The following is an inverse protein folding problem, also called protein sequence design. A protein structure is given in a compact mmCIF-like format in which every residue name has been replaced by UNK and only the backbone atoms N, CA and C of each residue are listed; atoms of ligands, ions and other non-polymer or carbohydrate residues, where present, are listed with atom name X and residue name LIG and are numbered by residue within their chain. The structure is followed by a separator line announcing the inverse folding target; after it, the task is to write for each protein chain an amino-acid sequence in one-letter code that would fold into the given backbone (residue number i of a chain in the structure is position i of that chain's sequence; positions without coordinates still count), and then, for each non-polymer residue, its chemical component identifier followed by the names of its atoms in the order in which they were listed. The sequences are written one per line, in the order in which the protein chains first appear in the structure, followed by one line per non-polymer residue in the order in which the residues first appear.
data_IF_785008312197
#
_entry.id   IF_785008312197
#
_cell.length_a   1.000
_cell.length_b   1.000
_cell.length_c   1.000
_cell.angle_alpha   90.00
_cell.angle_beta   90.00
_cell.angle_gamma   90.00
#
_symmetry.space_group_name_H-M   'P 1'
#
loop_
_entity.id
_entity.type
_entity.pdbx_description
1 polymer ?
#
# COMPACT_ATOMS: atom_id res chain seq x y z
N UNK A 1 17.80 -7.37 -5.83
CA UNK A 1 17.22 -5.90 -5.41
C UNK A 1 15.89 -6.08 -5.15
N UNK A 2 15.29 -5.85 -4.39
CA UNK A 2 13.65 -5.82 -4.16
C UNK A 2 13.13 -5.15 -5.13
N UNK A 3 13.08 -3.87 -5.36
CA UNK A 3 12.68 -2.74 -6.59
C UNK A 3 12.62 -3.37 -7.54
N UNK A 4 13.93 -4.16 -8.35
CA UNK A 4 13.95 -4.42 -9.85
C UNK A 4 13.32 -5.42 -10.17
N UNK A 5 13.40 -6.21 -9.19
CA UNK A 5 12.01 -7.53 -9.33
C UNK A 5 10.93 -7.46 -9.64
N UNK A 6 10.41 -6.16 -8.51
CA UNK A 6 9.12 -5.76 -8.42
C UNK A 6 8.81 -5.29 -9.92
N UNK A 7 9.69 -4.34 -10.20
CA UNK A 7 9.20 -3.77 -11.74
C UNK A 7 9.08 -4.73 -12.74
N UNK A 8 10.36 -6.06 -13.01
CA UNK A 8 9.78 -7.06 -13.92
C UNK A 8 8.66 -7.59 -14.23
N UNK A 9 8.34 -8.01 -12.83
CA UNK A 9 7.28 -8.83 -12.73
C UNK A 9 5.82 -7.74 -12.88
N UNK A 10 6.10 -6.16 -12.69
CA UNK A 10 5.10 -5.23 -13.17
C UNK A 10 4.38 -5.09 -14.73
N UNK A 11 6.03 -5.38 -14.95
CA UNK A 11 6.41 -5.22 -16.61
C UNK A 11 5.65 -6.20 -17.54
N UNK A 12 5.69 -8.00 -16.89
CA UNK A 12 5.32 -8.99 -17.64
C UNK A 12 3.62 -8.90 -17.40
N UNK A 13 3.21 -8.99 -15.99
CA UNK A 13 1.93 -8.65 -16.10
C UNK A 13 1.15 -7.61 -16.75
N UNK A 14 1.96 -6.32 -16.70
CA UNK A 14 0.79 -5.79 -17.62
C UNK A 14 1.18 -5.83 -19.14
N UNK A 15 1.78 -6.05 -19.89
CA UNK A 15 2.07 -6.59 -21.30
C UNK A 15 1.50 -7.81 -21.54
N UNK A 16 0.71 -8.72 -20.43
CA UNK A 16 0.09 -9.99 -20.79
C UNK A 16 -1.13 -9.51 -20.30
N UNK A 17 -1.75 -8.61 -19.62
CA UNK A 17 -2.82 -8.63 -19.46
C UNK A 17 -3.51 -7.25 -20.03
N UNK A 18 -3.06 -6.37 -20.04
CA UNK A 18 -3.69 -4.97 -20.56
C UNK A 18 -2.39 -4.87 -22.12
N UNK A 19 -1.64 -5.30 -22.10
CA UNK A 19 -1.20 -5.26 -23.93
C UNK A 19 -0.79 -3.83 -24.12
N UNK A 20 -0.11 -3.16 -22.75
CA UNK A 20 0.59 -1.79 -22.57
C UNK A 20 2.14 -1.87 -22.63
N UNK A 21 2.53 -1.55 -22.89
CA UNK A 21 4.33 -1.30 -22.61
C UNK A 21 4.64 -0.39 -21.75
N UNK A 22 4.37 -0.83 -20.51
CA UNK A 22 4.55 0.28 -19.40
C UNK A 22 6.35 0.12 -19.27
N UNK A 23 7.09 -0.42 -20.08
CA UNK A 23 9.06 0.15 -20.04
C UNK A 23 9.81 1.21 -19.04
N UNK A 24 8.91 2.07 -19.27
CA UNK A 24 8.85 3.55 -18.70
C UNK A 24 8.27 3.56 -16.98
N UNK A 25 8.49 2.79 -16.42
CA UNK A 25 7.70 2.45 -14.81
C UNK A 25 9.03 3.26 -14.32
N UNK A 26 8.98 4.24 -13.09
CA UNK A 26 9.89 4.63 -12.33
C UNK A 26 9.93 4.27 -10.96
N UNK A 27 10.58 3.71 -10.17
CA UNK A 27 10.43 3.05 -8.80
C UNK A 27 11.65 3.78 -8.25
N UNK A 28 11.20 4.10 -7.21
CA UNK A 28 12.54 4.84 -6.22
C UNK A 28 11.85 4.73 -5.00
N UNK A 29 12.82 3.93 -3.98
CA UNK A 29 12.98 3.80 -2.91
C UNK A 29 13.21 5.18 -2.83
N UNK A 30 12.95 5.54 -1.12
CA UNK A 30 13.33 7.01 -0.76
C UNK A 30 15.14 6.48 0.40
N UNK A 31 15.67 6.79 0.54
CA UNK A 31 16.51 6.51 0.86
C UNK A 31 17.19 7.71 2.08
N UNK A 32 16.45 8.40 2.08
CA UNK A 32 16.81 9.65 3.38
C UNK A 32 15.60 9.04 4.61
N UNK A 33 16.55 9.16 5.57
CA UNK A 33 15.68 8.62 7.04
C UNK A 33 14.32 9.59 7.26
N UNK A 34 14.80 11.14 7.36
CA UNK A 34 13.67 11.55 7.34
C UNK A 34 12.29 11.56 6.36
N UNK A 35 12.22 11.14 5.53
CA UNK A 35 11.54 10.40 4.30
C UNK A 35 10.89 8.70 4.72
N UNK A 36 11.89 8.45 5.53
CA UNK A 36 11.24 6.58 5.92
C UNK A 36 10.01 6.70 6.45
N UNK A 37 9.21 5.73 6.69
CA UNK A 37 8.03 5.44 7.93
C UNK A 37 8.83 5.79 9.17
N UNK A 38 8.26 6.71 10.28
CA UNK A 38 8.77 6.50 11.52
C UNK A 38 8.68 5.10 12.29
N UNK A 39 9.62 4.46 13.04
CA UNK A 39 9.96 3.25 13.58
C UNK A 39 8.26 3.43 14.78
N UNK A 40 8.07 4.23 14.63
CA UNK A 40 6.37 4.21 15.74
C UNK A 40 5.52 3.41 14.93
N UNK A 41 5.37 3.17 13.09
CA UNK A 41 4.89 2.31 12.13
C UNK A 41 4.78 1.03 12.55
N UNK A 42 3.86 0.04 12.67
CA UNK A 42 4.10 -1.59 12.70
C UNK A 42 4.70 -2.17 11.83
N UNK A 43 4.00 -1.20 10.13
CA UNK A 43 5.00 -2.23 8.83
C UNK A 43 4.27 -1.12 8.45
N UNK A 44 4.36 -2.08 6.90
CA UNK A 44 3.64 -1.37 5.15
C UNK A 44 4.49 -0.12 4.87
N UNK A 45 3.87 0.06 3.39
CA UNK A 45 4.81 1.23 2.86
C UNK A 45 3.34 2.30 2.71
N UNK A 46 4.12 3.20 2.26
CA UNK A 46 3.32 4.76 1.66
C UNK A 46 4.48 5.06 0.12
N UNK A 47 3.29 4.81 -0.81
CA UNK A 47 3.57 5.24 -1.76
C UNK A 47 3.21 6.51 -2.70
N UNK A 48 4.30 7.03 -3.21
CA UNK A 48 3.79 8.54 -3.76
C UNK A 48 3.81 8.11 -5.46
N UNK A 49 2.58 8.76 -5.47
CA UNK A 49 2.89 9.30 -7.50
C UNK A 49 2.41 10.51 -7.88
N UNK A 50 2.90 11.35 -9.01
CA UNK A 50 2.41 12.38 -9.56
C UNK A 50 3.08 13.74 -8.92
N UNK A 51 4.41 13.26 -8.37
CA UNK A 51 4.61 14.42 -7.60
C UNK A 51 4.11 14.49 -6.33
N UNK A 52 3.77 13.34 -5.39
CA UNK A 52 2.90 13.33 -3.95
C UNK A 52 1.68 13.60 -4.23
N UNK A 53 1.45 14.31 -5.55
CA UNK A 53 -0.13 14.40 -5.85
C UNK A 53 -0.92 13.67 -5.40
N UNK A 54 -0.54 12.30 -5.35
CA UNK A 54 -1.26 10.75 -5.29
C UNK A 54 -0.34 10.12 -4.12
N UNK A 55 -1.21 9.77 -3.04
CA UNK A 55 -0.90 9.26 -2.04
C UNK A 55 -1.03 7.82 -1.44
N UNK A 56 -0.95 6.89 -1.64
CA UNK A 56 -1.36 5.48 -1.22
C UNK A 56 -0.88 5.41 -0.24
N UNK A 57 -1.32 5.45 0.98
CA UNK A 57 -1.11 4.74 1.86
C UNK A 57 -1.12 3.42 2.43
N UNK A 58 -0.37 2.35 2.62
CA UNK A 58 -1.01 1.48 2.89
C UNK A 58 0.12 0.56 3.93
N UNK A 59 0.38 1.53 5.01
CA UNK A 59 0.68 0.96 6.70
C UNK A 59 -0.63 -0.08 7.09
N UNK A 60 0.16 -0.69 8.13
CA UNK A 60 -0.78 -1.71 8.75
C UNK A 60 -1.92 -1.00 9.75
N UNK A 61 -1.57 0.08 9.82
CA UNK A 61 -2.31 1.28 11.10
C UNK A 61 -3.17 1.62 10.03
N UNK A 62 -2.90 2.50 8.99
CA UNK A 62 -4.35 2.87 8.11
C UNK A 62 -5.48 1.56 7.62
N UNK A 63 -4.85 0.64 7.17
CA UNK A 63 -5.51 -0.64 6.95
C UNK A 63 -6.65 -1.10 8.13
N UNK A 64 -5.76 -1.23 9.48
CA UNK A 64 -6.58 -1.95 10.35
C UNK A 64 -7.82 -0.56 11.25
N UNK A 65 -7.33 0.58 10.83
CA UNK A 65 -8.64 1.64 11.08
C UNK A 65 -9.61 1.43 10.31
N UNK A 66 -9.32 0.97 8.72
CA UNK A 66 -10.14 1.13 7.73
C UNK A 66 -11.32 -0.45 7.90
N UNK A 67 -10.50 -0.94 8.28
CA UNK A 67 -11.34 -2.17 8.62
C UNK A 67 -11.75 -2.21 9.98
N UNK A 68 -11.39 -1.71 11.00
CA UNK A 68 -12.51 -1.64 12.01
C UNK A 68 -13.32 -0.91 11.79
N UNK A 69 -13.36 0.51 10.83
CA UNK A 69 -14.46 0.91 11.03
C UNK A 69 -15.66 0.61 10.17
N UNK A 70 -15.34 -0.09 8.95
CA UNK A 70 -16.21 -1.04 8.13
C UNK A 70 -16.81 -2.58 9.05
N UNK A 71 -16.38 -2.80 9.98
CA UNK A 71 -15.96 -4.12 10.86
C UNK A 71 -16.76 -3.66 11.95
N UNK A 72 -16.87 -2.34 11.84
CA UNK A 72 -17.71 -2.02 13.96
C UNK A 72 -18.83 -2.49 13.63
N UNK A 73 -19.92 -2.39 13.01
CA UNK A 73 -21.21 -3.56 13.45
C UNK A 73 -21.17 -4.92 14.06
N UNK A 74 -20.32 -5.83 12.66
CA UNK A 74 -19.97 -6.85 13.03
C UNK A 74 -19.11 -7.16 14.42
N UNK A 75 -18.05 -6.34 15.00
CA UNK A 75 -17.33 -6.44 16.42
C UNK A 75 -18.45 -6.30 17.42
N UNK A 76 -19.36 -5.26 17.07
CA UNK A 76 -20.63 -4.99 18.28
C UNK A 76 -21.09 -6.55 18.09
N UNK A 77 -21.85 -6.32 17.23
CA UNK A 77 -22.72 -7.71 17.40
C UNK A 77 -21.99 -8.67 18.38
N UNK A 78 -20.90 -9.33 17.75
CA UNK A 78 -20.07 -10.37 18.20
C UNK A 78 -19.91 -10.12 19.54
N UNK A 79 -19.60 -9.01 20.46
CA UNK A 79 -19.16 -8.44 21.44
C UNK A 79 -20.34 -8.24 22.50
N UNK A 80 -21.27 -7.70 21.82
CA UNK A 80 -22.66 -6.95 22.72
C UNK A 80 -23.75 -8.26 21.76
N UNK A 81 -23.24 -9.32 21.65
CA UNK A 81 -25.00 -10.41 21.48
C UNK A 81 -25.80 -10.71 22.13
N UNK A 82 -26.75 -8.76 22.28
CA UNK A 82 -27.98 -9.98 22.95
C UNK A 82 -29.35 -8.31 22.26
N UNK A 83 -30.20 -8.68 22.29
CA UNK A 83 -31.72 -9.19 21.48
C UNK A 83 -31.89 -7.70 20.60
#
# INVERSE_FOLDING_TARGET
MVVTEATDKYIATMKKEANLDVSKVKVTVNKIDAGMLRDAKVGGVVLYAKRGKIVCDNTLDTRLDQIYYDLKPTVRKMLFSTP
#
